data_IF_612730810248
#
_entry.id   IF_612730810248
#
_cell.length_a   1.000
_cell.length_b   1.000
_cell.length_c   1.000
_cell.angle_alpha   90.00
_cell.angle_beta   90.00
_cell.angle_gamma   90.00
#
_symmetry.space_group_name_H-M   'P 1'
#
loop_
_entity.id
_entity.type
_entity.pdbx_description
1 polymer ?
#
# COMPACT_ATOMS: atom_id res chain seq x y z
N UNK A 1 15.75 -9.47 -8.61
CA UNK A 1 15.69 -9.73 -7.12
C UNK A 1 16.10 -7.97 -6.97
N UNK A 2 15.69 -7.46 -6.35
CA UNK A 2 16.13 -5.94 -5.69
C UNK A 2 16.35 -6.58 -4.34
N UNK A 3 17.21 -6.81 -3.49
CA UNK A 3 18.10 -7.03 -2.19
C UNK A 3 17.76 -5.19 -1.02
N UNK A 4 17.06 -5.60 -0.57
CA UNK A 4 17.40 -4.39 0.25
C UNK A 4 18.62 -4.21 0.63
N UNK A 5 19.21 -3.43 -0.12
CA UNK A 5 20.98 -2.89 0.72
C UNK A 5 20.62 -1.47 1.11
N UNK A 6 20.32 -1.36 2.27
CA UNK A 6 19.87 -0.21 3.17
C UNK A 6 18.72 0.52 3.28
N UNK A 7 17.87 0.19 2.40
CA UNK A 7 16.52 0.52 2.62
C UNK A 7 15.03 -0.23 3.07
N UNK A 8 15.97 -1.28 3.40
CA UNK A 8 14.89 -2.43 3.98
C UNK A 8 14.70 -2.04 5.57
N UNK A 9 16.15 -1.36 6.24
CA UNK A 9 15.47 -0.58 7.77
C UNK A 9 15.11 0.43 7.26
N UNK A 10 14.83 1.10 6.85
CA UNK A 10 13.89 2.49 6.41
C UNK A 10 12.31 1.73 6.39
N UNK A 11 11.93 0.86 5.39
CA UNK A 11 10.53 0.23 5.47
C UNK A 11 10.10 -0.20 6.59
N UNK A 12 10.97 -1.12 7.20
CA UNK A 12 10.74 -1.67 8.48
C UNK A 12 10.60 -0.82 9.87
N UNK A 13 11.36 0.52 9.48
CA UNK A 13 11.58 1.43 10.49
C UNK A 13 9.73 2.16 10.32
N UNK A 14 9.20 2.66 8.98
CA UNK A 14 8.21 3.06 8.67
C UNK A 14 7.04 2.10 9.17
N UNK A 15 7.12 1.20 9.18
CA UNK A 15 6.12 0.08 9.45
C UNK A 15 5.80 0.11 11.04
N UNK A 16 7.10 -0.22 11.74
CA UNK A 16 6.97 0.09 13.40
C UNK A 16 6.34 1.46 13.69
N UNK A 17 7.20 2.46 13.35
CA UNK A 17 6.52 3.66 13.58
C UNK A 17 4.90 4.03 13.37
N UNK A 18 4.38 3.51 12.17
CA UNK A 18 2.63 3.06 12.18
C UNK A 18 2.28 2.12 13.13
N UNK A 19 3.36 1.76 13.76
CA UNK A 19 2.06 0.52 15.25
C UNK A 19 2.04 -0.99 15.32
N UNK A 20 3.81 -1.00 14.06
CA UNK A 20 3.50 -2.92 13.69
C UNK A 20 3.97 -3.28 14.95
N UNK A 21 4.43 -4.10 15.22
CA UNK A 21 4.76 -4.63 16.60
C UNK A 21 5.08 -6.15 15.93
N UNK A 22 6.50 -6.43 15.49
CA UNK A 22 7.07 -7.88 15.33
C UNK A 22 7.70 -7.98 16.64
N UNK A 23 6.80 -9.66 16.77
CA UNK A 23 7.99 -10.36 18.13
C UNK A 23 9.37 -10.57 17.53
N UNK A 24 10.46 -10.79 18.19
CA UNK A 24 11.95 -10.46 17.85
C UNK A 24 11.74 -12.00 17.53
N UNK A 25 11.84 -13.11 17.76
CA UNK A 25 11.55 -14.33 16.89
C UNK A 25 10.96 -14.55 15.78
N UNK A 26 10.28 -13.46 15.52
CA UNK A 26 9.51 -13.71 14.02
C UNK A 26 9.90 -12.85 12.97
N UNK A 27 11.18 -11.97 13.15
CA UNK A 27 11.91 -10.63 12.73
C UNK A 27 12.08 -11.05 11.07
N UNK A 28 13.20 -12.24 11.16
CA UNK A 28 13.47 -12.58 9.72
C UNK A 28 12.71 -12.86 8.76
N UNK A 29 11.77 -13.90 9.57
CA UNK A 29 10.10 -14.29 9.22
C UNK A 29 9.32 -13.34 7.99
N UNK A 30 8.72 -12.30 8.86
CA UNK A 30 8.24 -10.97 8.73
C UNK A 30 8.87 -10.47 7.21
N UNK A 31 10.22 -9.85 7.32
CA UNK A 31 11.06 -8.95 6.76
C UNK A 31 11.47 -10.16 5.03
N UNK A 32 11.33 -11.49 5.34
CA UNK A 32 11.22 -12.23 3.85
C UNK A 32 10.31 -12.57 3.54
N UNK A 33 8.94 -12.84 4.54
CA UNK A 33 7.59 -12.35 3.92
C UNK A 33 7.11 -10.71 2.99
N UNK A 34 7.53 -10.08 3.38
CA UNK A 34 7.51 -9.05 2.81
C UNK A 34 8.15 -8.63 1.57
N UNK A 35 9.32 -9.36 1.36
CA UNK A 35 10.46 -9.18 -0.02
C UNK A 35 9.70 -10.49 -0.79
N UNK A 36 9.35 -11.28 -0.37
CA UNK A 36 8.32 -12.17 -1.36
C UNK A 36 7.23 -11.96 -2.33
N UNK A 37 6.33 -11.18 -1.18
CA UNK A 37 5.11 -10.53 -2.08
C UNK A 37 5.20 -9.93 -2.99
N UNK A 38 4.49 -10.74 -3.78
CA UNK A 38 3.95 -9.74 -5.13
C UNK A 38 2.46 -9.86 -4.99
N UNK A 39 1.75 -9.19 -4.60
CA UNK A 39 0.35 -9.06 -4.82
C UNK A 39 0.22 -8.01 -6.44
N UNK A 40 -1.15 -9.36 -6.69
CA UNK A 40 -1.99 -8.93 -8.17
C UNK A 40 -2.72 -7.94 -7.88
N UNK A 41 -3.49 -7.46 -7.10
CA UNK A 41 -4.18 -6.13 -6.46
C UNK A 41 -3.41 -5.34 -6.47
N UNK A 42 -3.43 -4.13 -6.44
CA UNK A 42 -2.83 -2.82 -6.32
C UNK A 42 -4.36 -1.77 -5.67
N UNK A 43 -3.65 -1.29 -5.19
CA UNK A 43 -4.10 0.15 -4.30
C UNK A 43 -3.45 1.64 -4.91
N UNK A 44 -4.20 2.71 -5.26
CA UNK A 44 -3.78 4.17 -4.99
C UNK A 44 -4.41 4.75 -3.71
N UNK A 45 -3.23 5.52 -3.57
CA UNK A 45 -3.51 6.25 -2.48
C UNK A 45 -3.69 7.85 -2.58
N UNK A 46 -4.68 8.31 -2.10
CA UNK A 46 -4.96 9.88 -2.57
C UNK A 46 -4.92 10.70 -1.05
N UNK A 47 -4.62 11.59 -1.04
CA UNK A 47 -5.25 12.81 0.10
C UNK A 47 -6.23 14.01 -0.12
N UNK A 48 -6.95 13.63 -1.28
CA UNK A 48 -8.06 14.60 -1.84
C UNK A 48 -9.22 13.52 -2.13
N UNK A 49 -10.39 14.21 -2.00
CA UNK A 49 -11.22 14.20 -1.96
C UNK A 49 -12.20 14.38 -3.15
N UNK A 50 -12.71 13.78 -4.46
CA UNK A 50 -12.81 14.00 -5.76
C UNK A 50 -12.69 13.11 -6.64
N UNK A 51 -12.49 13.56 -7.60
CA UNK A 51 -12.66 12.69 -9.33
C UNK A 51 -11.18 12.25 -9.32
N UNK A 52 -10.88 11.19 -9.46
CA UNK A 52 -9.75 10.21 -9.79
C UNK A 52 -9.50 8.97 -11.17
N UNK A 53 -8.67 9.44 -11.80
CA UNK A 53 -7.99 8.36 -13.01
C UNK A 53 -8.26 9.10 -14.34
N UNK A 54 -8.74 8.41 -15.17
CA UNK A 54 -8.48 9.57 -16.74
C UNK A 54 -9.15 8.53 -17.87
N UNK A 55 -10.42 8.93 -18.66
CA UNK A 55 -11.07 8.44 -19.80
C UNK A 55 -12.49 7.96 -18.90
N UNK A 56 -12.40 6.60 -19.45
CA UNK A 56 -13.72 5.51 -18.79
C UNK A 56 -13.44 5.24 -17.47
N UNK A 57 -11.95 5.06 -16.66
CA UNK A 57 -11.57 5.37 -15.36
C UNK A 57 -11.59 6.23 -14.55
N UNK A 58 -12.86 6.43 -14.38
CA UNK A 58 -13.13 7.73 -13.22
C UNK A 58 -13.39 7.43 -12.27
N UNK A 59 -13.18 6.97 -10.95
CA UNK A 59 -13.31 7.05 -9.98
C UNK A 59 -13.48 8.01 -8.58
N UNK A 60 -14.69 8.23 -8.04
CA UNK A 60 -14.98 9.20 -7.42
C UNK A 60 -14.31 8.96 -5.47
N UNK A 61 -13.27 9.49 -5.02
CA UNK A 61 -12.85 9.14 -3.54
C UNK A 61 -13.32 9.88 -2.88
N UNK A 62 -13.85 9.23 -1.68
CA UNK A 62 -14.12 9.72 -0.55
C UNK A 62 -13.20 9.41 1.11
N UNK A 63 -13.23 10.21 2.09
CA UNK A 63 -12.16 9.28 2.96
C UNK A 63 -12.72 8.29 3.53
N UNK A 64 -13.68 7.77 3.44
CA UNK A 64 -14.31 6.41 3.80
C UNK A 64 -14.35 5.10 2.68
N UNK A 65 -14.51 5.61 1.53
CA UNK A 65 -14.71 4.21 0.36
C UNK A 65 -14.47 5.54 -0.91
N UNK A 66 -14.39 4.79 -1.87
CA UNK A 66 -14.53 5.24 -3.55
C UNK A 66 -15.97 5.13 -4.28
N UNK A 67 -16.39 5.25 -4.90
CA UNK A 67 -17.28 5.01 -6.39
C UNK A 67 -16.85 5.05 -7.48
N UNK A 68 -17.44 3.74 -8.38
CA UNK A 68 -16.43 3.86 -9.60
C UNK A 68 -15.84 2.63 -9.53
N UNK A 69 -16.12 2.39 -10.99
CA UNK A 69 -15.21 1.05 -11.69
C UNK A 69 -13.77 1.43 -12.24
N UNK A 70 -12.66 1.20 -11.53
CA UNK A 70 -11.30 1.14 -12.36
C UNK A 70 -11.23 -0.07 -13.04
N UNK A 71 -10.75 0.27 -14.90
CA UNK A 71 -10.70 -0.78 -15.65
C UNK A 71 -9.57 -1.49 -15.25
N UNK A 72 -8.65 -1.28 -14.45
CA UNK A 72 -7.32 -1.86 -13.71
C UNK A 72 -8.08 -3.23 -12.55
N UNK A 73 -8.95 -2.74 -12.19
CA UNK A 73 -8.90 -3.13 -10.78
C UNK A 73 -8.65 -3.08 -9.51
N UNK A 74 -7.81 -1.84 -10.05
CA UNK A 74 -7.32 -1.23 -8.43
C UNK A 74 -8.43 -0.70 -7.29
N UNK A 75 -7.80 -1.01 -6.41
CA UNK A 75 -8.73 -0.18 -5.29
C UNK A 75 -7.70 1.45 -4.72
N UNK A 76 -8.99 2.35 -4.87
CA UNK A 76 -8.94 3.54 -3.71
C UNK A 76 -8.68 3.46 -2.26
N UNK A 77 -7.43 3.99 -1.78
CA UNK A 77 -7.40 3.76 -0.65
C UNK A 77 -7.01 5.99 0.12
N UNK A 78 -7.89 6.71 0.51
CA UNK A 78 -7.73 7.93 1.31
C UNK A 78 -6.59 7.92 2.03
N UNK A 79 -5.70 9.07 2.19
CA UNK A 79 -4.62 8.71 3.92
C UNK A 79 -4.75 10.30 4.04
N UNK A 80 -5.69 9.97 5.25
CA UNK A 80 -5.40 11.53 6.53
C UNK A 80 -4.23 11.67 6.58
#
# INVERSE_FOLDING_TARGET
MRAFNGEGLEATGRLLDEGLVIMPKARALVLQYLQEQCPSERARVTDKTGWHGSGNDLVYVLPDRFIGLSSSGDEWLFSN
#
